data_IF_073327211525
#
_entry.id   IF_073327211525
#
_cell.length_a   1.000
_cell.length_b   1.000
_cell.length_c   1.000
_cell.angle_alpha   90.00
_cell.angle_beta   90.00
_cell.angle_gamma   90.00
#
_symmetry.space_group_name_H-M   'P 1'
#
loop_
_entity.id
_entity.type
_entity.pdbx_description
1 polymer ?
#
# COMPACT_ATOMS: atom_id res chain seq x y z
N UNK A 1 -4.83 -15.05 8.16
CA UNK A 1 -3.37 -14.55 8.41
C UNK A 1 -3.52 -13.16 8.15
N UNK A 2 -2.92 -12.49 8.86
CA UNK A 2 -2.28 -10.80 8.61
C UNK A 2 -1.00 -10.79 8.27
N UNK A 3 -0.72 -10.24 6.95
CA UNK A 3 0.54 -9.99 6.52
C UNK A 3 1.07 -8.49 7.06
N UNK A 4 2.50 -8.53 7.21
CA UNK A 4 3.16 -7.33 8.25
C UNK A 4 2.90 -5.98 6.80
N UNK A 5 2.61 -5.01 7.61
CA UNK A 5 3.13 -3.71 6.74
C UNK A 5 4.31 -3.20 7.35
N UNK A 6 5.28 -2.25 6.15
CA UNK A 6 6.24 -1.88 6.37
C UNK A 6 6.29 -0.58 6.16
N UNK A 7 6.12 0.50 6.20
CA UNK A 7 6.40 2.07 6.01
C UNK A 7 7.71 2.36 5.81
N UNK A 8 8.14 2.69 4.76
CA UNK A 8 9.59 3.84 5.00
C UNK A 8 9.40 5.00 4.92
N UNK A 9 10.53 5.86 5.90
CA UNK A 9 10.28 7.09 5.81
C UNK A 9 10.26 7.92 5.27
N UNK A 10 10.25 8.06 3.73
CA UNK A 10 10.10 8.65 2.76
C UNK A 10 8.29 8.88 2.71
N UNK A 11 7.71 7.27 2.59
CA UNK A 11 6.10 7.43 2.95
C UNK A 11 5.89 7.94 3.60
N UNK A 12 5.74 8.39 4.83
CA UNK A 12 6.03 8.62 5.93
C UNK A 12 5.84 10.55 5.63
N UNK A 13 7.10 10.90 5.45
CA UNK A 13 6.82 12.15 4.81
C UNK A 13 5.88 12.46 4.13
N UNK A 14 5.82 11.74 2.69
CA UNK A 14 4.80 11.92 1.69
C UNK A 14 4.07 12.24 2.29
N UNK A 15 2.91 10.67 3.32
CA UNK A 15 1.40 10.63 3.73
C UNK A 15 1.27 12.18 4.30
N UNK A 16 2.29 12.77 5.72
CA UNK A 16 2.29 14.08 5.85
C UNK A 16 1.39 15.05 5.16
N UNK A 17 2.09 15.33 3.79
CA UNK A 17 1.67 16.16 2.88
C UNK A 17 0.26 16.02 2.16
N UNK A 18 -0.18 14.98 2.29
CA UNK A 18 -1.73 14.49 1.79
C UNK A 18 -2.88 15.13 3.06
N UNK A 19 -3.78 15.54 2.08
CA UNK A 19 -5.33 15.63 2.83
C UNK A 19 -5.29 14.29 3.93
N UNK A 20 -6.11 14.83 5.12
CA UNK A 20 -6.75 13.76 6.14
C UNK A 20 -7.40 12.74 5.99
N UNK A 21 -8.33 13.15 4.92
CA UNK A 21 -9.49 11.81 4.54
C UNK A 21 -8.49 11.32 3.44
N UNK A 22 -7.82 11.61 2.22
CA UNK A 22 -6.90 10.97 1.83
C UNK A 22 -5.82 10.04 2.35
N UNK A 23 -5.25 10.43 2.84
CA UNK A 23 -4.47 9.50 4.33
C UNK A 23 -4.86 8.23 4.74
N UNK A 24 -6.34 8.64 5.35
CA UNK A 24 -7.13 7.46 6.27
C UNK A 24 -7.47 6.76 4.78
N UNK A 25 -7.94 7.23 3.62
CA UNK A 25 -8.19 6.51 2.90
C UNK A 25 -6.78 4.83 2.28
N UNK A 26 -5.96 5.34 2.22
CA UNK A 26 -4.72 4.93 2.23
C UNK A 26 -4.46 4.51 2.88
N UNK A 27 -4.23 4.35 4.14
CA UNK A 27 -4.69 3.28 5.64
C UNK A 27 -5.57 1.76 5.81
N UNK A 28 -6.40 2.79 5.64
CA UNK A 28 -7.39 2.01 5.49
C UNK A 28 -7.55 0.49 4.34
N UNK A 29 -6.77 1.08 3.45
CA UNK A 29 -7.19 0.14 1.87
C UNK A 29 -6.06 -0.78 2.31
N UNK A 30 -4.46 -0.10 2.99
CA UNK A 30 -3.12 -1.16 3.56
C UNK A 30 -3.79 -2.11 4.32
N UNK A 31 -4.52 -1.79 5.11
CA UNK A 31 -5.36 -2.61 6.82
C UNK A 31 -6.00 -3.55 5.49
N UNK A 32 -6.66 -3.05 4.81
CA UNK A 32 -7.68 -3.88 3.86
C UNK A 32 -6.47 -4.96 3.29
N UNK A 33 -5.55 -5.15 2.63
CA UNK A 33 -4.45 -5.62 1.81
C UNK A 33 -3.93 -6.50 2.64
N UNK A 34 -3.99 -6.25 4.13
CA UNK A 34 -2.99 -6.99 5.38
C UNK A 34 -3.94 -8.34 5.50
N UNK A 35 -5.37 -7.93 5.68
CA UNK A 35 -6.30 -9.37 5.98
C UNK A 35 -6.61 -10.50 4.46
N UNK A 36 -5.80 -9.63 3.35
CA UNK A 36 -6.07 -11.07 2.30
C UNK A 36 -4.94 -12.68 2.69
N UNK A 37 -5.64 -13.56 1.92
CA UNK A 37 -4.58 -14.24 2.52
C UNK A 37 -3.49 -14.27 0.86
N UNK A 38 -4.31 -13.52 0.01
CA UNK A 38 -2.91 -13.33 -0.94
C UNK A 38 -2.85 -11.50 -1.14
N UNK A 39 -1.87 -10.85 -0.30
CA UNK A 39 -2.05 -9.23 -0.81
C UNK A 39 -2.18 -9.05 -2.54
N UNK A 40 -1.17 -9.79 -2.92
CA UNK A 40 -0.90 -9.62 -4.45
C UNK A 40 -2.65 -9.74 -5.49
N UNK A 41 -3.70 -10.47 -4.76
CA UNK A 41 -4.76 -10.26 -5.53
C UNK A 41 -5.45 -9.35 -5.89
N UNK A 42 -4.79 -8.05 -5.20
CA UNK A 42 -5.74 -6.77 -5.26
C UNK A 42 -4.78 -5.74 -5.96
N UNK A 43 -3.83 -6.08 -6.38
CA UNK A 43 -2.71 -4.96 -6.62
C UNK A 43 -2.30 -5.39 -8.30
N UNK A 44 -1.67 -4.82 -9.03
CA UNK A 44 -0.78 -5.00 -9.85
C UNK A 44 0.09 -4.72 -10.07
N UNK A 45 1.11 -5.98 -10.55
CA UNK A 45 2.74 -6.00 -10.39
C UNK A 45 2.92 -4.80 -11.65
N UNK A 46 4.05 -3.88 -11.22
CA UNK A 46 4.91 -3.25 -11.92
C UNK A 46 6.03 -4.18 -13.03
N UNK A 47 6.38 -3.70 -14.02
CA UNK A 47 7.32 -3.97 -14.86
C UNK A 47 8.37 -3.63 -15.19
N UNK A 48 9.35 -3.75 -15.76
CA UNK A 48 10.66 -3.41 -16.49
C UNK A 48 11.28 -2.92 -15.52
N UNK A 49 12.15 -2.47 -15.01
CA UNK A 49 12.99 -1.71 -13.66
C UNK A 49 11.88 -1.64 -12.41
N UNK A 50 11.09 -1.97 -12.26
CA UNK A 50 10.06 -2.05 -11.14
C UNK A 50 9.28 -3.46 -11.27
N UNK A 51 10.19 -4.56 -11.55
CA UNK A 51 9.25 -5.83 -11.83
C UNK A 51 9.44 -6.52 -10.25
N UNK A 52 8.96 -6.96 -9.79
CA UNK A 52 8.51 -7.51 -8.64
C UNK A 52 7.76 -6.48 -7.50
N UNK A 53 7.59 -5.53 -7.85
CA UNK A 53 6.81 -4.61 -6.79
C UNK A 53 5.08 -4.35 -7.29
N UNK A 54 4.85 -3.87 -6.17
CA UNK A 54 3.00 -4.17 -6.74
C UNK A 54 2.47 -2.67 -6.55
N UNK A 55 1.64 -2.13 -7.45
CA UNK A 55 0.98 -1.01 -6.86
C UNK A 55 -0.39 -1.24 -6.24
N UNK A 56 -1.11 -0.90 -5.59
CA UNK A 56 -2.55 -0.89 -5.31
C UNK A 56 -3.25 0.68 -5.88
N UNK A 57 -4.38 0.22 -5.90
CA UNK A 57 -5.49 1.67 -5.92
C UNK A 57 -6.48 1.95 -4.82
N UNK A 58 -6.26 2.89 -4.84
CA UNK A 58 -7.01 3.58 -3.30
C UNK A 58 -8.27 4.26 -3.40
#
# INVERSE_FOLDING_TARGET
MAWRIEIDKDVQRSMKKLDKQIARRIVAKLHEISQLEDPRSMGKGLTENKSGLWRYRV
#
